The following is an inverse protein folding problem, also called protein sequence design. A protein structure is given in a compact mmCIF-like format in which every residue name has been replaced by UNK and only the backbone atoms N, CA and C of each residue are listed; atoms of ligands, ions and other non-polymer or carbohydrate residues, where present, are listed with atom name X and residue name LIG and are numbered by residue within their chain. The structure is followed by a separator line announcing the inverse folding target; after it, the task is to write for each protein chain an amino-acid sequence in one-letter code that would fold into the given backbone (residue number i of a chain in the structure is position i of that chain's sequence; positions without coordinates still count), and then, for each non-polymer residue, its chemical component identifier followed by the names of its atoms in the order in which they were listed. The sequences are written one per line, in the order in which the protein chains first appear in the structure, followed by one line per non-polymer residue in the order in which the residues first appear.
data_IF_504474258655
#
_entry.id   IF_504474258655
#
_cell.length_a   1.000
_cell.length_b   1.000
_cell.length_c   1.000
_cell.angle_alpha   90.00
_cell.angle_beta   90.00
_cell.angle_gamma   90.00
#
_symmetry.space_group_name_H-M   'P 1'
#
loop_
_entity.id
_entity.type
_entity.pdbx_description
1 polymer ?
#
# COMPACT_ATOMS: atom_id res chain seq x y z
N UNK A 1 23.00 -36.54 -42.83
CA UNK A 1 22.00 -35.60 -43.46
C UNK A 1 22.30 -34.15 -43.87
N UNK A 2 22.48 -33.05 -45.07
CA UNK A 2 22.66 -32.13 -44.99
C UNK A 2 23.95 -31.26 -44.24
N UNK A 3 25.06 -31.49 -45.12
CA UNK A 3 26.19 -30.87 -45.18
C UNK A 3 25.57 -29.17 -45.67
N UNK A 4 25.74 -28.05 -44.49
CA UNK A 4 26.23 -26.81 -45.11
C UNK A 4 27.09 -26.20 -45.26
N UNK A 5 27.76 -25.93 -46.18
CA UNK A 5 28.94 -25.14 -46.86
C UNK A 5 28.97 -23.75 -46.18
N UNK A 6 30.07 -23.43 -45.47
CA UNK A 6 30.19 -21.86 -44.89
C UNK A 6 29.88 -21.02 -46.09
N UNK A 7 28.81 -20.81 -46.30
CA UNK A 7 28.77 -19.36 -47.14
C UNK A 7 29.83 -18.25 -46.66
N UNK A 8 30.88 -18.06 -46.80
CA UNK A 8 31.87 -16.58 -47.06
C UNK A 8 30.98 -15.66 -47.56
N UNK A 9 30.01 -14.66 -46.88
CA UNK A 9 29.49 -13.53 -47.17
C UNK A 9 30.69 -12.48 -47.62
N UNK A 10 30.44 -12.19 -49.25
CA UNK A 10 31.39 -11.73 -49.77
C UNK A 10 30.50 -10.12 -49.41
N UNK A 11 31.40 -9.32 -48.21
CA UNK A 11 30.82 -8.07 -47.88
C UNK A 11 30.95 -7.04 -49.10
N UNK A 12 30.09 -6.79 -50.00
CA UNK A 12 29.61 -5.62 -50.97
C UNK A 12 30.07 -4.26 -49.94
N UNK A 13 31.00 -3.04 -50.31
CA UNK A 13 30.59 -2.67 -49.15
C UNK A 13 29.42 -1.39 -49.26
N UNK A 14 28.75 -1.36 -48.25
CA UNK A 14 27.34 -1.31 -47.82
C UNK A 14 27.49 0.29 -48.00
N UNK A 15 27.00 0.95 -48.70
CA UNK A 15 26.94 2.42 -48.37
C UNK A 15 25.61 2.78 -47.87
N UNK A 16 25.99 3.26 -46.67
CA UNK A 16 25.29 3.75 -45.35
C UNK A 16 24.95 5.04 -45.82
N UNK A 17 23.95 5.65 -45.15
CA UNK A 17 23.55 7.03 -44.81
C UNK A 17 23.20 7.51 -43.44
N UNK A 18 24.06 8.44 -43.71
CA UNK A 18 23.70 9.40 -42.11
C UNK A 18 22.66 10.79 -42.35
N UNK A 19 22.19 10.93 -41.40
CA UNK A 19 20.96 12.56 -41.55
C UNK A 19 20.88 12.63 -40.49
N UNK A 20 22.48 13.86 -39.59
CA UNK A 20 22.11 14.35 -38.47
C UNK A 20 20.94 14.79 -37.50
N UNK A 21 20.02 15.56 -38.85
CA UNK A 21 18.71 15.80 -38.51
C UNK A 21 17.96 15.38 -38.61
N UNK A 22 17.60 14.45 -39.63
CA UNK A 22 16.31 13.27 -39.75
C UNK A 22 16.49 12.07 -39.72
N UNK A 23 17.65 11.58 -39.55
CA UNK A 23 17.98 10.09 -38.91
C UNK A 23 17.58 9.31 -37.48
N UNK A 24 17.64 8.44 -37.23
CA UNK A 24 17.54 7.86 -35.92
C UNK A 24 18.14 6.96 -35.43
N UNK A 25 19.13 6.85 -34.42
CA UNK A 25 19.95 6.17 -33.99
C UNK A 25 19.36 4.50 -33.42
N UNK A 26 17.89 4.71 -33.10
CA UNK A 26 17.12 3.53 -32.60
C UNK A 26 16.42 3.08 -33.44
N UNK A 27 15.68 3.35 -34.58
CA UNK A 27 15.41 2.58 -35.74
C UNK A 27 15.51 3.00 -37.08
N UNK A 28 16.84 3.70 -37.51
CA UNK A 28 17.50 3.73 -38.64
C UNK A 28 18.02 2.49 -38.80
N UNK A 29 17.92 2.01 -40.47
CA UNK A 29 18.79 0.73 -40.70
C UNK A 29 20.06 1.79 -42.26
N UNK A 30 20.17 2.55 -42.04
CA UNK A 30 21.00 3.47 -42.95
C UNK A 30 20.92 3.03 -44.81
N UNK A 31 19.80 3.18 -44.83
CA UNK A 31 19.16 3.33 -46.36
C UNK A 31 19.07 4.93 -46.55
N UNK A 32 19.04 5.73 -47.29
CA UNK A 32 18.43 7.08 -48.07
C UNK A 32 16.58 7.34 -46.99
N UNK A 33 16.01 6.36 -47.03
CA UNK A 33 14.56 6.27 -46.66
C UNK A 33 14.96 6.59 -44.83
N UNK A 34 15.38 5.27 -44.54
CA UNK A 34 15.58 5.72 -42.97
C UNK A 34 17.45 5.82 -42.69
N UNK A 35 18.05 6.61 -42.45
CA UNK A 35 19.44 6.99 -42.64
C UNK A 35 19.55 6.90 -41.03
N UNK A 36 20.78 6.56 -40.29
CA UNK A 36 21.34 6.70 -39.05
C UNK A 36 21.33 7.92 -38.66
N UNK A 37 21.00 8.38 -37.63
CA UNK A 37 21.31 9.54 -36.97
C UNK A 37 22.79 10.19 -37.05
N UNK A 38 23.71 8.94 -36.56
CA UNK A 38 25.34 9.47 -36.18
C UNK A 38 26.07 8.56 -37.18
N UNK A 39 27.17 8.72 -37.45
CA UNK A 39 28.14 7.84 -38.32
C UNK A 39 28.72 6.75 -37.05
N UNK A 40 28.53 7.23 -35.53
CA UNK A 40 29.30 6.20 -35.12
C UNK A 40 28.30 4.69 -35.09
N UNK A 41 27.01 5.17 -35.09
CA UNK A 41 25.71 4.10 -34.72
C UNK A 41 26.07 3.16 -36.17
N UNK A 42 25.94 3.81 -37.49
CA UNK A 42 26.52 3.18 -38.83
C UNK A 42 27.82 2.53 -38.81
N UNK A 43 28.88 3.15 -38.29
CA UNK A 43 29.77 1.68 -38.05
C UNK A 43 29.96 0.78 -36.92
N UNK A 44 29.01 1.24 -35.93
CA UNK A 44 28.80 -0.50 -34.79
C UNK A 44 27.94 -1.29 -35.46
N UNK A 45 26.97 -0.98 -36.28
CA UNK A 45 26.01 -1.59 -37.28
C UNK A 45 26.85 -2.62 -38.42
N UNK A 46 27.26 -1.73 -39.00
CA UNK A 46 27.84 -2.11 -40.48
C UNK A 46 29.50 -2.67 -40.14
N UNK A 47 30.10 -1.83 -39.92
CA UNK A 47 31.93 -2.44 -39.17
C UNK A 47 32.68 -0.96 -39.85
N UNK A 48 33.81 -1.01 -39.63
CA UNK A 48 34.68 -0.31 -39.53
C UNK A 48 34.87 -0.01 -41.52
N UNK A 49 34.82 -1.18 -41.98
CA UNK A 49 35.26 -0.94 -43.82
C UNK A 49 33.38 -0.32 -44.46
N UNK A 50 32.73 0.05 -43.88
CA UNK A 50 31.54 0.64 -44.18
C UNK A 50 31.47 2.20 -44.82
N UNK A 51 31.15 2.30 -46.09
CA UNK A 51 31.31 3.49 -46.74
C UNK A 51 30.15 4.34 -46.42
N UNK A 52 30.54 5.49 -45.29
CA UNK A 52 29.17 6.38 -44.88
C UNK A 52 29.11 7.50 -45.80
N UNK A 53 28.02 7.63 -46.32
CA UNK A 53 27.31 9.19 -46.93
C UNK A 53 26.60 10.22 -45.59
N UNK A 54 27.07 11.37 -45.43
CA UNK A 54 26.55 12.20 -44.27
C UNK A 54 25.55 13.17 -45.43
N UNK A 55 24.57 13.45 -45.34
CA UNK A 55 23.42 14.63 -45.76
C UNK A 55 24.07 16.12 -45.57
N UNK A 56 24.18 16.70 -46.41
CA UNK A 56 24.75 18.43 -46.72
C UNK A 56 23.78 18.92 -47.04
N UNK A 57 22.97 20.01 -46.20
CA UNK A 57 22.35 20.81 -46.56
C UNK A 57 23.35 22.04 -47.78
N UNK A 58 22.84 22.25 -48.40
CA UNK A 58 23.51 23.34 -49.44
C UNK A 58 23.64 24.90 -48.61
N UNK A 59 24.54 25.33 -48.42
CA UNK A 59 25.38 26.48 -47.38
C UNK A 59 25.05 27.77 -48.56
N UNK A 60 24.59 27.90 -49.89
CA UNK A 60 24.62 28.95 -50.62
C UNK A 60 23.91 29.02 -51.78
N UNK A 61 23.38 29.67 -52.51
CA UNK A 61 22.03 30.09 -53.24
C UNK A 61 23.38 29.69 -54.85
N UNK A 62 22.88 28.39 -55.28
CA UNK A 62 23.61 28.10 -56.60
C UNK A 62 24.26 26.25 -56.11
N UNK A 63 24.64 25.95 -54.59
CA UNK A 63 24.45 24.50 -54.45
C UNK A 63 23.46 23.65 -54.35
N UNK A 64 23.57 22.35 -54.60
CA UNK A 64 22.68 21.36 -54.04
C UNK A 64 22.27 20.70 -52.92
N UNK A 65 21.64 20.23 -52.52
CA UNK A 65 21.74 19.59 -51.31
C UNK A 65 21.61 18.01 -51.72
N UNK A 66 22.70 17.75 -50.77
CA UNK A 66 22.54 15.92 -50.81
C UNK A 66 23.78 15.24 -49.97
N UNK A 67 23.95 13.81 -50.10
CA UNK A 67 24.69 12.73 -49.79
C UNK A 67 26.03 12.81 -50.02
N UNK A 68 27.29 13.40 -49.10
CA UNK A 68 28.60 14.04 -49.35
C UNK A 68 29.21 12.05 -48.47
N UNK A 69 30.70 11.85 -49.24
CA UNK A 69 31.24 11.06 -48.32
C UNK A 69 31.71 11.68 -47.39
N UNK A 70 31.58 10.96 -45.80
CA UNK A 70 32.42 11.24 -44.89
C UNK A 70 33.64 12.05 -44.52
N UNK A 71 33.64 13.55 -43.87
CA UNK A 71 35.21 13.78 -43.87
C UNK A 71 36.22 13.23 -42.95
N UNK A 72 37.29 12.77 -43.20
CA UNK A 72 38.27 12.12 -42.62
C UNK A 72 38.31 12.21 -40.93
N UNK A 73 38.39 13.60 -40.80
CA UNK A 73 38.59 14.17 -39.19
C UNK A 73 37.13 13.72 -38.66
N UNK A 74 35.56 13.77 -39.50
CA UNK A 74 34.66 13.30 -38.87
C UNK A 74 34.45 11.30 -38.61
N UNK A 75 35.21 10.70 -39.59
CA UNK A 75 35.15 9.55 -39.55
C UNK A 75 36.09 9.10 -38.09
N UNK A 76 37.75 9.95 -38.37
CA UNK A 76 38.44 9.43 -37.24
C UNK A 76 38.07 9.44 -35.58
N UNK A 77 36.93 10.56 -35.84
CA UNK A 77 36.30 10.89 -34.29
C UNK A 77 35.00 9.88 -34.30
N UNK A 78 34.12 9.52 -35.30
CA UNK A 78 33.35 8.21 -35.28
C UNK A 78 34.15 7.01 -34.50
N UNK A 79 34.93 7.04 -35.20
CA UNK A 79 35.85 4.92 -35.13
C UNK A 79 35.72 4.89 -33.70
N UNK A 80 36.62 6.50 -32.75
CA UNK A 80 37.31 6.43 -31.55
C UNK A 80 35.88 6.36 -30.47
N UNK A 81 34.97 6.89 -30.71
CA UNK A 81 33.52 6.89 -30.14
C UNK A 81 32.90 5.29 -30.29
N UNK A 82 33.10 4.45 -31.47
CA UNK A 82 32.99 3.66 -31.42
C UNK A 82 33.73 2.73 -30.50
N UNK A 83 35.01 2.73 -30.50
CA UNK A 83 35.78 1.40 -29.89
C UNK A 83 35.92 2.56 -28.04
N UNK A 84 35.61 3.22 -28.14
CA UNK A 84 34.86 3.90 -26.44
C UNK A 84 33.73 3.45 -25.88
N UNK A 85 32.51 3.53 -26.49
CA UNK A 85 31.42 2.62 -26.09
C UNK A 85 31.96 1.30 -26.10
N UNK A 86 32.29 0.26 -27.05
CA UNK A 86 32.94 -1.12 -27.27
C UNK A 86 33.75 -1.37 -25.63
N UNK A 87 34.64 -0.72 -25.23
CA UNK A 87 35.51 -0.66 -24.11
C UNK A 87 34.19 -0.27 -23.20
N UNK A 88 33.47 0.57 -23.13
CA UNK A 88 32.43 0.61 -21.96
C UNK A 88 31.86 -0.28 -21.97
N UNK A 89 31.12 -0.84 -23.07
CA UNK A 89 29.94 -1.98 -23.27
C UNK A 89 30.56 -3.03 -21.92
N UNK A 90 32.13 -3.61 -22.75
CA UNK A 90 33.03 -4.69 -22.29
C UNK A 90 33.01 -4.74 -20.74
N UNK A 91 33.77 -3.41 -20.30
CA UNK A 91 33.36 -3.17 -18.95
C UNK A 91 32.07 -3.46 -17.99
N UNK A 92 30.89 -3.21 -18.88
CA UNK A 92 29.81 -3.09 -18.36
C UNK A 92 29.02 -4.82 -18.17
N UNK A 93 29.43 -5.40 -18.78
CA UNK A 93 29.59 -6.71 -19.12
C UNK A 93 29.93 -7.26 -18.49
N UNK A 94 31.38 -7.55 -18.20
CA UNK A 94 31.99 -8.29 -17.00
C UNK A 94 32.24 -7.37 -15.70
N UNK A 95 31.32 -6.87 -15.79
CA UNK A 95 30.60 -6.02 -14.26
C UNK A 95 29.43 -7.25 -13.70
N UNK A 96 28.61 -6.55 -14.58
CA UNK A 96 27.42 -7.67 -14.58
C UNK A 96 27.48 -9.08 -14.51
N UNK A 97 28.39 -9.79 -15.06
CA UNK A 97 29.05 -11.02 -15.50
C UNK A 97 29.61 -11.22 -13.97
N UNK A 98 30.12 -10.70 -13.24
CA UNK A 98 31.00 -10.83 -12.25
C UNK A 98 30.11 -10.71 -10.68
N UNK A 99 29.18 -10.05 -10.68
CA UNK A 99 27.74 -9.54 -9.62
C UNK A 99 26.87 -10.81 -10.48
N UNK A 100 26.51 -11.18 -11.44
CA UNK A 100 25.58 -12.80 -11.60
C UNK A 100 26.40 -13.58 -10.91
N UNK A 101 27.63 -13.66 -10.89
CA UNK A 101 28.35 -15.00 -10.96
C UNK A 101 28.28 -14.85 -9.09
N UNK A 102 28.58 -13.88 -8.43
CA UNK A 102 28.45 -13.61 -7.03
C UNK A 102 27.19 -13.79 -6.35
N UNK A 103 26.08 -13.86 -6.97
CA UNK A 103 24.93 -13.67 -6.82
C UNK A 103 24.42 -15.22 -6.71
N UNK A 104 25.01 -15.63 -7.91
CA UNK A 104 24.60 -17.11 -8.29
C UNK A 104 25.35 -17.98 -6.92
N UNK A 105 26.60 -17.75 -6.22
CA UNK A 105 27.45 -18.64 -5.31
C UNK A 105 26.74 -18.07 -4.12
N UNK A 106 26.17 -16.84 -4.43
CA UNK A 106 25.58 -16.37 -2.60
C UNK A 106 24.22 -17.20 -2.81
N UNK A 107 23.67 -17.57 -3.72
CA UNK A 107 22.35 -18.76 -3.79
C UNK A 107 22.30 -19.50 -3.35
N UNK A 108 23.15 -20.25 -3.93
CA UNK A 108 24.13 -21.92 -3.88
C UNK A 108 24.40 -21.91 -2.88
N UNK A 109 25.11 -20.94 -1.57
CA UNK A 109 25.12 -21.21 -0.30
C UNK A 109 24.30 -21.45 0.79
N UNK A 110 23.61 -20.40 0.21
CA UNK A 110 21.91 -19.71 1.02
C UNK A 110 21.38 -21.50 1.12
N UNK A 111 20.79 -21.93 -0.16
CA UNK A 111 20.69 -22.96 -0.58
C UNK A 111 21.11 -24.11 0.07
N UNK A 112 22.45 -24.46 0.37
CA UNK A 112 22.86 -25.48 1.76
C UNK A 112 22.96 -24.99 2.96
N UNK A 113 23.05 -23.93 3.14
CA UNK A 113 22.68 -23.49 4.85
C UNK A 113 21.21 -24.15 4.89
N UNK A 114 20.34 -23.59 3.69
CA UNK A 114 18.33 -23.87 4.28
C UNK A 114 18.86 -25.53 4.31
N UNK A 115 19.41 -25.81 3.53
CA UNK A 115 19.34 -27.72 3.78
C UNK A 115 19.84 -28.54 5.11
N UNK A 116 20.94 -27.32 5.53
CA UNK A 116 21.79 -28.01 6.66
C UNK A 116 20.59 -27.70 7.85
N UNK A 117 19.76 -26.61 7.56
CA UNK A 117 18.85 -25.76 8.77
C UNK A 117 17.80 -27.09 9.14
N UNK A 118 17.46 -27.31 7.85
CA UNK A 118 16.07 -28.50 8.55
C UNK A 118 16.62 -29.59 8.89
N UNK A 119 17.68 -29.77 9.29
CA UNK A 119 18.17 -30.74 10.16
C UNK A 119 17.78 -30.56 11.79
N UNK A 120 17.79 -29.46 12.29
CA UNK A 120 17.95 -28.62 13.55
C UNK A 120 16.18 -28.47 13.63
N UNK A 121 16.02 -29.30 14.80
CA UNK A 121 14.59 -29.82 14.90
C UNK A 121 14.44 -28.85 16.29
N UNK A 122 13.83 -27.88 16.88
CA UNK A 122 13.84 -27.31 18.58
C UNK A 122 12.60 -28.68 18.79
N UNK A 123 12.75 -28.81 20.05
CA UNK A 123 12.19 -29.91 21.31
C UNK A 123 11.94 -28.95 22.64
N UNK A 124 10.77 -28.75 22.99
CA UNK A 124 10.66 -28.25 24.61
C UNK A 124 11.29 -29.40 25.41
N UNK A 125 12.11 -28.38 26.12
CA UNK A 125 12.66 -29.17 27.06
C UNK A 125 11.57 -29.09 28.48
N UNK A 126 11.64 -30.80 28.67
CA UNK A 126 10.63 -31.09 29.70
C UNK A 126 10.85 -30.90 30.88
N UNK A 127 12.36 -30.52 31.39
CA UNK A 127 13.12 -30.26 32.55
C UNK A 127 12.25 -29.29 32.97
N UNK A 128 12.10 -27.95 32.04
CA UNK A 128 11.79 -26.95 32.44
C UNK A 128 10.31 -26.57 33.24
N UNK A 129 10.08 -25.43 34.31
CA UNK A 129 8.75 -25.02 34.65
C UNK A 129 7.66 -24.99 33.27
N UNK A 130 6.33 -25.74 33.44
CA UNK A 130 5.58 -25.30 32.88
C UNK A 130 5.11 -23.69 32.15
N UNK A 131 5.17 -23.45 30.85
CA UNK A 131 5.12 -21.83 31.15
C UNK A 131 3.73 -21.24 30.69
N UNK A 132 3.67 -20.18 31.52
CA UNK A 132 2.02 -19.58 31.68
C UNK A 132 1.92 -18.68 30.63
N UNK A 133 1.02 -19.07 29.84
CA UNK A 133 0.51 -18.19 28.88
C UNK A 133 -0.10 -16.66 29.09
N UNK A 134 0.36 -15.56 28.39
CA UNK A 134 0.21 -14.47 28.87
C UNK A 134 0.04 -13.61 27.74
N UNK A 135 -0.74 -12.44 27.80
CA UNK A 135 -0.12 -11.19 26.40
C UNK A 135 0.90 -10.17 26.83
N UNK A 136 1.24 -9.34 25.89
CA UNK A 136 2.78 -8.66 26.44
C UNK A 136 1.81 -7.66 27.15
N UNK A 137 1.05 -6.86 26.91
CA UNK A 137 0.48 -5.99 28.60
C UNK A 137 0.63 -6.33 29.73
N UNK A 138 1.09 -7.67 30.18
CA UNK A 138 1.20 -8.75 31.14
C UNK A 138 2.59 -8.83 31.64
N UNK A 139 3.43 -8.62 30.54
CA UNK A 139 5.01 -9.19 30.32
C UNK A 139 5.99 -8.36 31.93
N UNK A 140 5.29 -7.18 32.00
CA UNK A 140 6.11 -6.58 33.74
C UNK A 140 5.48 -7.41 34.95
N UNK A 141 4.65 -7.82 34.94
CA UNK A 141 4.02 -8.92 36.68
C UNK A 141 4.30 -10.34 36.20
N UNK A 142 5.04 -10.57 35.02
CA UNK A 142 5.59 -11.87 35.07
C UNK A 142 7.26 -11.99 34.67
N UNK A 143 7.75 -11.16 34.85
CA UNK A 143 9.62 -11.48 35.10
C UNK A 143 9.80 -12.17 36.36
N UNK A 144 11.04 -12.66 35.45
CA UNK A 144 11.44 -14.22 35.92
C UNK A 144 11.04 -15.29 36.05
N UNK A 145 9.84 -15.43 35.25
CA UNK A 145 8.66 -16.75 35.06
C UNK A 145 9.11 -17.07 33.40
N UNK A 146 8.79 -18.62 33.73
CA UNK A 146 8.55 -18.99 31.72
C UNK A 146 7.59 -18.90 31.42
N UNK A 147 6.81 -18.00 30.43
CA UNK A 147 5.84 -17.48 29.81
C UNK A 147 6.02 -18.01 28.40
N UNK A 148 4.56 -18.39 28.03
CA UNK A 148 4.27 -18.51 26.05
C UNK A 148 3.81 -17.43 25.77
N UNK A 149 4.02 -16.73 24.79
CA UNK A 149 3.15 -15.92 24.35
C UNK A 149 3.36 -15.67 22.88
N UNK A 150 2.32 -15.60 21.99
CA UNK A 150 1.74 -15.71 20.75
C UNK A 150 2.24 -14.29 20.41
N UNK A 151 2.62 -14.08 19.12
CA UNK A 151 1.92 -12.80 18.09
C UNK A 151 2.80 -12.66 16.87
N UNK A 152 3.03 -11.70 16.40
CA UNK A 152 3.59 -11.22 14.87
C UNK A 152 5.11 -11.11 15.25
N UNK A 153 5.97 -11.04 14.49
CA UNK A 153 7.10 -10.66 14.45
C UNK A 153 6.71 -9.03 13.61
N UNK A 154 7.26 -8.06 14.71
CA UNK A 154 6.62 -6.50 14.45
C UNK A 154 8.49 -6.04 13.46
N UNK A 155 9.89 -6.53 14.23
CA UNK A 155 10.59 -6.69 13.75
C UNK A 155 11.82 -7.78 13.91
N UNK A 156 12.39 -7.72 13.44
CA UNK A 156 13.43 -8.57 13.08
C UNK A 156 15.07 -8.33 13.15
N UNK A 157 16.22 -9.08 13.41
CA UNK A 157 17.33 -8.77 13.65
C UNK A 157 18.22 -9.48 13.59
N UNK A 158 19.30 -10.13 12.92
CA UNK A 158 19.90 -11.03 12.95
C UNK A 158 21.16 -10.95 12.82
N UNK A 159 22.32 -10.64 14.35
CA UNK A 159 23.62 -10.45 14.61
C UNK A 159 24.38 -12.00 14.13
N UNK A 160 25.05 -11.92 13.51
CA UNK A 160 25.88 -12.61 13.42
C UNK A 160 24.94 -14.14 12.86
N UNK A 161 26.06 -15.57 13.21
CA UNK A 161 25.03 -16.66 12.68
C UNK A 161 24.24 -17.51 14.15
N UNK A 162 24.34 -16.62 15.55
CA UNK A 162 24.16 -17.45 16.98
C UNK A 162 23.53 -16.55 17.62
N UNK A 163 22.74 -15.32 16.76
CA UNK A 163 22.09 -14.73 17.67
C UNK A 163 20.58 -13.97 17.06
N UNK A 164 19.59 -13.90 17.37
CA UNK A 164 18.52 -13.00 16.28
C UNK A 164 17.58 -12.57 17.54
N UNK A 165 17.36 -11.16 17.30
CA UNK A 165 16.33 -10.39 17.86
C UNK A 165 15.37 -10.70 17.20
N UNK A 166 13.95 -10.30 17.90
CA UNK A 166 12.48 -10.47 17.22
C UNK A 166 11.79 -9.34 18.48
N UNK A 167 10.85 -8.54 17.82
CA UNK A 167 10.48 -7.40 18.64
C UNK A 167 8.76 -8.04 18.10
N UNK A 168 8.37 -8.79 18.87
CA UNK A 168 6.92 -9.28 19.28
C UNK A 168 6.12 -7.96 19.11
N UNK A 169 4.72 -8.56 18.00
CA UNK A 169 3.76 -7.78 18.78
C UNK A 169 1.99 -8.60 18.68
N UNK A 170 1.54 -8.28 19.70
CA UNK A 170 -0.14 -8.70 20.11
C UNK A 170 -1.19 -7.87 20.01
N UNK A 171 -1.00 -6.67 19.69
CA UNK A 171 -1.81 -5.55 19.61
C UNK A 171 -2.21 -5.03 21.55
N UNK A 172 -1.69 -6.16 21.97
CA UNK A 172 -1.33 -4.87 23.35
C UNK A 172 0.05 -4.57 23.79
N UNK A 173 1.07 -4.74 23.54
CA UNK A 173 2.24 -4.46 23.53
C UNK A 173 3.33 -4.81 22.73
N UNK A 174 4.48 -4.45 22.75
CA UNK A 174 5.84 -4.89 22.29
C UNK A 174 6.68 -5.84 23.13
N UNK A 175 7.25 -6.84 22.74
CA UNK A 175 8.07 -7.28 23.53
C UNK A 175 9.35 -7.76 23.14
N UNK A 176 10.51 -7.53 23.41
CA UNK A 176 11.58 -8.47 22.79
C UNK A 176 11.83 -9.71 23.33
N UNK A 177 12.63 -10.39 21.98
CA UNK A 177 12.51 -12.03 22.20
C UNK A 177 13.82 -12.37 21.65
N UNK A 178 14.96 -12.97 22.50
CA UNK A 178 16.35 -13.18 22.36
C UNK A 178 16.60 -14.51 21.83
N UNK A 179 16.50 -14.46 20.63
CA UNK A 179 17.02 -16.55 19.98
C UNK A 179 18.57 -16.40 19.65
N UNK A 180 18.98 -17.88 20.51
CA UNK A 180 20.72 -17.93 20.35
C UNK A 180 20.82 -19.61 20.03
N UNK A 181 21.80 -19.44 19.81
CA UNK A 181 22.39 -20.62 19.21
C UNK A 181 21.38 -21.37 18.25
N UNK A 182 21.08 -22.62 18.32
CA UNK A 182 20.10 -23.37 17.79
C UNK A 182 18.85 -23.19 17.59
N UNK A 183 18.46 -21.66 18.31
CA UNK A 183 17.27 -21.41 18.19
C UNK A 183 16.97 -20.63 17.16
N UNK A 184 17.98 -19.95 16.63
CA UNK A 184 18.17 -18.96 15.26
C UNK A 184 18.53 -19.99 14.17
N UNK A 185 19.23 -21.14 14.33
CA UNK A 185 19.82 -21.96 13.13
C UNK A 185 18.76 -22.63 12.61
N UNK A 186 17.48 -23.18 12.91
CA UNK A 186 16.78 -23.49 12.60
C UNK A 186 15.97 -23.26 10.86
N UNK A 187 15.36 -24.27 9.97
CA UNK A 187 14.93 -23.49 8.67
C UNK A 187 13.62 -22.17 8.99
N UNK A 188 12.92 -22.60 10.08
CA UNK A 188 12.15 -21.41 10.15
C UNK A 188 12.69 -19.86 10.72
N UNK A 189 13.98 -20.47 11.76
CA UNK A 189 14.68 -19.08 11.87
C UNK A 189 15.42 -18.41 10.41
N UNK A 190 15.86 -18.48 9.68
CA UNK A 190 16.68 -18.19 8.89
C UNK A 190 15.61 -17.95 7.70
N UNK A 191 14.21 -18.87 7.67
CA UNK A 191 13.52 -17.97 6.81
C UNK A 191 12.50 -17.38 7.18
N UNK A 192 12.25 -16.85 8.59
CA UNK A 192 11.34 -16.56 9.10
C UNK A 192 11.47 -14.47 8.33
N UNK A 193 10.39 -14.47 8.17
CA UNK A 193 10.36 -12.50 7.91
C UNK A 193 9.34 -12.02 8.70
N UNK A 194 9.29 -10.51 8.51
CA UNK A 194 8.91 -9.80 9.23
C UNK A 194 6.82 -10.00 9.32
N UNK A 195 6.12 -9.85 9.94
CA UNK A 195 4.62 -10.06 9.72
C UNK A 195 4.12 -11.68 10.14
N UNK A 196 5.35 -12.59 9.86
CA UNK A 196 4.98 -13.70 10.51
C UNK A 196 4.58 -14.20 12.19
N UNK A 197 3.62 -15.28 12.16
CA UNK A 197 3.44 -15.53 13.21
C UNK A 197 3.99 -16.41 14.35
N UNK A 198 4.29 -16.13 15.39
CA UNK A 198 4.79 -16.92 15.97
C UNK A 198 4.28 -17.38 17.56
N UNK A 199 5.17 -18.58 18.34
CA UNK A 199 4.76 -18.72 19.48
C UNK A 199 6.20 -18.67 20.01
N UNK A 200 6.46 -18.17 21.17
CA UNK A 200 8.07 -17.94 21.91
C UNK A 200 7.40 -18.64 23.15
N UNK A 201 8.66 -19.40 24.04
CA UNK A 201 8.64 -19.62 25.43
C UNK A 201 10.11 -19.45 26.41
N UNK A 202 9.71 -18.79 27.07
CA UNK A 202 10.97 -18.41 27.76
C UNK A 202 10.93 -17.78 28.87
N UNK A 203 11.87 -17.07 29.25
CA UNK A 203 12.30 -16.35 30.63
C UNK A 203 11.97 -14.80 30.74
N UNK A 204 11.59 -13.96 31.19
CA UNK A 204 11.43 -12.19 31.40
C UNK A 204 12.26 -12.18 31.94
N UNK A 205 13.42 -11.51 31.59
CA UNK A 205 14.53 -11.00 32.35
C UNK A 205 13.95 -8.93 31.92
N UNK A 206 15.11 -8.56 32.84
CA UNK A 206 15.04 -7.27 32.97
C UNK A 206 16.35 -6.82 32.00
N UNK A 207 16.51 -5.99 31.59
CA UNK A 207 17.78 -5.75 31.23
C UNK A 207 18.61 -5.18 31.77
N UNK A 208 20.17 -5.27 31.42
CA UNK A 208 20.85 -4.56 31.71
C UNK A 208 21.66 -2.82 31.60
N UNK A 209 22.11 -2.16 32.71
CA UNK A 209 22.25 -0.68 32.59
C UNK A 209 22.54 -0.85 31.40
N UNK A 210 21.93 0.49 30.48
CA UNK A 210 22.57 1.12 28.92
C UNK A 210 21.95 0.75 27.79
N UNK A 211 21.30 -0.49 27.97
CA UNK A 211 20.41 -1.70 27.56
C UNK A 211 18.94 -0.61 27.15
N UNK A 212 18.37 -0.74 26.20
CA UNK A 212 16.90 -0.54 25.78
C UNK A 212 15.85 -1.25 24.91
N UNK A 213 14.88 -1.70 25.61
CA UNK A 213 13.96 -2.89 24.94
C UNK A 213 12.62 -2.22 25.39
N UNK A 214 11.35 -2.21 24.78
CA UNK A 214 10.15 -1.90 25.60
C UNK A 214 9.77 -2.66 27.06
N UNK A 215 9.59 -1.89 27.72
CA UNK A 215 9.17 -1.97 29.34
C UNK A 215 10.69 -2.45 29.98
N UNK A 216 11.80 -2.42 29.43
CA UNK A 216 13.09 -2.27 30.04
C UNK A 216 13.60 -3.41 30.56
N UNK A 217 13.22 -4.66 29.68
CA UNK A 217 12.78 -5.88 29.51
C UNK A 217 12.87 -6.83 28.42
N UNK A 218 13.49 -8.27 28.44
CA UNK A 218 13.57 -9.02 27.18
C UNK A 218 12.81 -10.44 27.70
N UNK A 219 12.49 -11.29 26.32
CA UNK A 219 12.33 -12.82 27.08
C UNK A 219 13.27 -13.43 25.89
N UNK A 220 14.50 -14.05 27.17
CA UNK A 220 15.13 -14.97 26.94
C UNK A 220 14.84 -16.14 26.37
N UNK A 221 14.43 -16.57 25.17
CA UNK A 221 13.96 -17.97 24.34
C UNK A 221 14.47 -19.15 24.48
N UNK A 222 13.75 -20.08 25.20
CA UNK A 222 14.16 -21.16 25.27
C UNK A 222 13.21 -22.44 24.46
N UNK A 223 12.15 -21.69 23.60
CA UNK A 223 11.72 -22.96 23.05
C UNK A 223 10.86 -21.65 22.00
N UNK A 224 10.89 -22.01 20.78
CA UNK A 224 9.98 -20.96 19.72
C UNK A 224 9.33 -22.11 18.42
N UNK A 225 8.00 -21.75 18.27
CA UNK A 225 7.16 -22.24 16.88
C UNK A 225 6.74 -21.14 16.10
N UNK A 226 7.04 -21.09 15.13
CA UNK A 226 6.52 -20.46 13.85
C UNK A 226 5.14 -20.90 13.28
N UNK A 227 4.19 -20.64 13.66
CA UNK A 227 2.83 -20.47 13.11
C UNK A 227 2.18 -20.76 11.87
N UNK A 228 2.39 -19.22 11.26
CA UNK A 228 2.64 -19.12 10.01
C UNK A 228 3.21 -17.71 9.49
N UNK A 229 4.13 -18.22 8.14
CA UNK A 229 5.38 -17.19 7.80
C UNK A 229 4.13 -16.01 6.87
N UNK A 230 4.62 -15.01 6.95
CA UNK A 230 4.02 -14.38 5.57
C UNK A 230 4.73 -14.04 4.70
N UNK A 231 4.89 -13.54 3.68
CA UNK A 231 5.25 -13.27 2.34
C UNK A 231 6.65 -12.50 2.55
N UNK A 232 8.02 -12.76 2.09
CA UNK A 232 9.24 -11.70 1.76
C UNK A 232 9.40 -11.30 0.73
N UNK A 233 10.54 -10.90 0.34
CA UNK A 233 10.86 -9.92 -0.95
C UNK A 233 10.10 -8.71 -1.25
N UNK A 234 9.28 -9.33 -3.08
CA UNK A 234 8.39 -8.07 -3.28
C UNK A 234 7.48 -8.30 -2.77
N UNK A 235 6.83 -8.88 -1.66
CA UNK A 235 5.38 -9.52 -1.33
C UNK A 235 5.30 -9.37 -0.04
N UNK A 236 6.27 -8.69 0.53
CA UNK A 236 6.78 -8.22 2.15
C UNK A 236 5.63 -6.85 2.21
N UNK A 237 5.70 -7.07 2.92
CA UNK A 237 4.44 -5.47 3.72
C UNK A 237 5.30 -4.05 3.63
N UNK A 238 6.43 -4.12 3.63
CA UNK A 238 7.53 -2.90 3.26
C UNK A 238 7.76 -2.58 2.36
N UNK A 239 7.70 -3.87 1.11
CA UNK A 239 7.62 -3.84 -0.36
C UNK A 239 6.16 -3.05 -0.80
N UNK A 240 5.05 -3.72 -0.46
CA UNK A 240 3.86 -3.69 -0.99
C UNK A 240 3.33 -2.06 -0.13
N UNK A 241 3.17 -1.26 1.01
CA UNK A 241 3.39 -0.30 1.85
C UNK A 241 4.37 0.25 2.48
N UNK A 242 4.43 1.46 2.40
CA UNK A 242 5.90 2.13 2.84
C UNK A 242 5.20 3.70 3.24
N UNK A 243 6.28 4.33 3.36
CA UNK A 243 5.79 5.74 4.10
C UNK A 243 5.94 6.83 2.49
N UNK A 244 6.18 6.32 1.61
CA UNK A 244 6.11 7.23 0.23
C UNK A 244 5.78 6.51 -0.60
N UNK A 245 4.34 5.60 -0.41
CA UNK A 245 3.28 5.37 -1.00
C UNK A 245 2.22 5.86 -1.07
N UNK A 246 1.97 6.08 -2.38
CA UNK A 246 0.84 6.87 -3.14
C UNK A 246 -0.38 6.38 -1.87
N UNK A 247 -1.23 7.49 -1.53
CA UNK A 247 -1.92 7.55 -0.52
C UNK A 247 -3.48 6.49 -1.45
N UNK A 248 -3.45 6.57 -2.30
CA UNK A 248 -4.50 5.63 -3.03
C UNK A 248 -4.13 4.26 -2.43
N UNK A 249 -2.99 3.62 -2.65
CA UNK A 249 -2.31 2.58 -2.14
C UNK A 249 -2.61 2.23 -1.06
N UNK A 250 -2.10 3.39 0.10
CA UNK A 250 -2.49 3.34 1.07
C UNK A 250 -3.91 2.63 1.98
N UNK A 251 -4.95 3.38 0.94
CA UNK A 251 -6.50 3.65 1.10
C UNK A 251 -6.16 1.49 1.01
N UNK A 252 -6.37 1.50 -0.26
CA UNK A 252 -6.51 0.18 -0.82
C UNK A 252 -6.11 -1.09 -0.02
N UNK A 253 -4.49 -1.07 0.58
CA UNK A 253 -4.08 -1.83 1.69
C UNK A 253 -4.15 -1.57 2.20
N UNK A 254 -5.08 -0.77 3.16
CA UNK A 254 -5.27 -0.01 4.55
C UNK A 254 -5.37 -1.23 5.66
N UNK A 255 -5.78 -2.42 5.35
CA UNK A 255 -5.60 -3.73 6.47
C UNK A 255 -4.55 -4.09 6.48
N UNK A 256 -2.86 -3.17 5.73
CA UNK A 256 -1.36 -3.68 5.80
C UNK A 256 -1.34 -2.73 6.60
N UNK A 257 -1.28 -1.13 6.24
CA UNK A 257 -0.94 0.30 7.01
C UNK A 257 -1.62 0.10 8.63
N UNK A 258 -2.67 -0.19 8.93
CA UNK A 258 -3.14 -0.51 10.24
C UNK A 258 -2.26 -1.28 11.19
N UNK A 259 -1.60 -2.08 10.77
CA UNK A 259 -0.46 -2.72 11.36
C UNK A 259 0.76 -2.09 11.98
N UNK A 260 0.89 -0.61 11.30
CA UNK A 260 2.00 0.08 11.67
C UNK A 260 2.35 0.31 12.85
N UNK A 261 2.95 0.86 13.76
CA UNK A 261 2.75 1.40 15.26
C UNK A 261 2.02 2.11 15.21
N UNK A 262 2.05 3.77 14.35
CA UNK A 262 1.42 5.24 14.73
C UNK A 262 0.14 4.40 14.22
N UNK A 263 -0.47 4.13 13.11
CA UNK A 263 -1.61 4.23 12.80
C UNK A 263 -2.20 3.29 13.59
N UNK A 264 -1.97 1.81 13.91
CA UNK A 264 -2.75 1.31 15.02
C UNK A 264 -2.68 1.92 16.11
N UNK A 265 -1.21 2.99 16.77
CA UNK A 265 -1.71 3.42 17.77
C UNK A 265 -3.24 4.94 17.86
N UNK A 266 -3.57 5.49 16.69
CA UNK A 266 -4.27 6.56 16.55
C UNK A 266 -5.43 5.11 16.52
N UNK A 267 -5.97 4.57 15.99
CA UNK A 267 -6.88 3.97 16.58
C UNK A 267 -7.05 3.46 18.03
N UNK A 268 -5.86 3.39 18.36
CA UNK A 268 -6.40 3.03 20.21
C UNK A 268 -6.78 4.17 20.92
N UNK A 269 -6.26 5.39 20.18
CA UNK A 269 -6.72 6.75 21.23
C UNK A 269 -7.65 6.85 20.70
N UNK A 270 -8.30 6.85 19.18
CA UNK A 270 -9.43 7.15 18.99
C UNK A 270 -10.71 5.98 19.73
N UNK A 271 -10.74 5.39 20.05
CA UNK A 271 -10.97 4.05 21.02
C UNK A 271 -11.17 4.85 22.11
N UNK A 272 -10.39 5.06 23.03
CA UNK A 272 -10.34 6.03 24.31
C UNK A 272 -11.26 7.27 24.12
N UNK A 273 -10.72 8.48 23.36
CA UNK A 273 -11.59 9.14 22.82
C UNK A 273 -13.08 8.87 23.49
N UNK A 274 -13.44 8.23 22.22
CA UNK A 274 -15.09 7.85 21.99
C UNK A 274 -15.85 7.00 23.67
N UNK A 275 -14.86 6.37 24.13
CA UNK A 275 -14.95 5.76 25.74
C UNK A 275 -15.09 6.93 26.42
N UNK A 276 -14.28 8.09 26.37
CA UNK A 276 -14.03 9.37 27.38
C UNK A 276 -15.38 10.19 26.45
N UNK A 277 -15.95 10.21 25.87
CA UNK A 277 -17.30 11.01 25.53
C UNK A 277 -18.11 10.11 26.29
N UNK A 278 -18.52 8.61 26.00
CA UNK A 278 -19.66 8.33 26.68
C UNK A 278 -19.41 8.08 28.36
N UNK A 279 -18.51 7.92 28.72
CA UNK A 279 -18.29 8.17 30.64
C UNK A 279 -18.70 10.05 30.74
N UNK A 280 -18.37 10.96 30.10
CA UNK A 280 -18.57 12.27 29.79
C UNK A 280 -20.23 12.17 29.91
N UNK A 281 -21.14 11.90 29.10
CA UNK A 281 -22.62 11.81 29.25
C UNK A 281 -22.91 10.75 30.17
N UNK A 282 -22.68 9.47 30.35
CA UNK A 282 -22.98 8.32 31.39
C UNK A 282 -23.30 9.22 33.08
N UNK A 283 -21.89 9.80 33.13
CA UNK A 283 -21.47 9.98 34.71
C UNK A 283 -22.43 11.78 34.71
N UNK A 284 -23.22 12.01 33.76
CA UNK A 284 -24.59 13.36 34.08
C UNK A 284 -25.77 12.46 33.82
N UNK A 285 -26.09 11.17 33.84
CA UNK A 285 -27.70 11.09 34.05
C UNK A 285 -27.85 10.80 32.22
N UNK A 286 -27.17 11.20 30.99
CA UNK A 286 -27.54 11.20 29.78
C UNK A 286 -27.48 9.70 29.31
N UNK A 287 -28.77 9.71 28.69
CA UNK A 287 -28.92 7.68 27.84
C UNK A 287 -28.90 8.00 26.69
N UNK A 288 -27.58 7.08 26.29
CA UNK A 288 -27.17 7.10 24.93
C UNK A 288 -28.57 6.30 24.32
N UNK A 289 -28.65 6.87 22.96
CA UNK A 289 -30.10 6.36 22.08
C UNK A 289 -29.08 6.21 20.81
N UNK A 290 -29.70 5.15 19.90
CA UNK A 290 -29.49 4.84 18.61
C UNK A 290 -30.58 5.14 17.74
N UNK A 291 -30.59 6.38 17.12
CA UNK A 291 -31.40 6.97 15.56
C UNK A 291 -30.68 5.62 14.24
N UNK A 292 -32.45 5.33 13.75
CA UNK A 292 -32.44 5.22 12.30
C UNK A 292 -31.27 5.69 11.42
N UNK A 293 -30.33 5.28 10.87
CA UNK A 293 -28.93 5.48 9.53
C UNK A 293 -30.30 6.04 8.17
N UNK A 294 -31.30 5.15 8.55
CA UNK A 294 -31.45 5.29 6.72
C UNK A 294 -32.97 5.90 7.09
N UNK A 295 -33.14 7.20 6.92
CA UNK A 295 -34.32 8.26 6.86
C UNK A 295 -34.93 8.72 5.57
N UNK A 296 -36.25 8.98 5.68
CA UNK A 296 -36.70 9.71 4.11
C UNK A 296 -36.71 10.97 4.11
N UNK A 297 -36.67 12.00 5.43
CA UNK A 297 -35.98 13.41 5.38
C UNK A 297 -34.80 13.53 5.46
N UNK A 298 -34.73 14.57 4.53
CA UNK A 298 -33.41 15.33 4.40
C UNK A 298 -33.42 15.95 5.86
N UNK A 299 -32.34 16.46 6.03
CA UNK A 299 -32.20 17.04 7.36
C UNK A 299 -31.48 18.50 7.48
N UNK A 300 -30.44 18.44 6.61
CA UNK A 300 -29.16 19.12 6.34
C UNK A 300 -29.06 19.43 4.91
N UNK A 301 -30.92 19.71 4.10
CA UNK A 301 -30.27 19.64 2.84
C UNK A 301 -29.89 18.34 1.54
N UNK A 302 -30.78 18.38 0.87
CA UNK A 302 -30.93 16.92 0.10
C UNK A 302 -29.71 16.89 -1.05
N UNK A 303 -28.80 17.82 -1.03
CA UNK A 303 -27.58 17.74 -2.24
C UNK A 303 -26.38 16.72 -1.99
N UNK A 304 -26.55 16.22 -0.02
CA UNK A 304 -25.97 15.12 0.68
C UNK A 304 -26.11 14.07 0.41
N UNK A 305 -27.28 13.87 0.21
CA UNK A 305 -28.05 12.19 0.80
C UNK A 305 -27.60 11.50 -0.32
N UNK A 306 -27.13 10.09 0.09
CA UNK A 306 -26.99 9.06 -0.53
C UNK A 306 -28.45 8.48 -0.97
N UNK A 307 -29.11 7.98 -2.06
CA UNK A 307 -29.78 7.61 -2.25
C UNK A 307 -29.93 6.10 -2.28
N UNK A 308 -30.62 5.03 -2.08
CA UNK A 308 -30.95 3.78 -1.74
C UNK A 308 -32.15 3.47 -2.03
N UNK A 309 -31.92 2.40 -2.71
CA UNK A 309 -32.90 1.91 -3.19
C UNK A 309 -33.68 0.53 -2.31
N UNK A 310 -34.21 1.26 -1.52
CA UNK A 310 -35.07 -0.08 -0.55
C UNK A 310 -35.97 -0.59 -0.95
N UNK A 311 -36.00 -1.92 -1.09
CA UNK A 311 -37.24 -2.88 -1.61
C UNK A 311 -37.90 -2.67 -2.80
N UNK A 312 -38.02 -1.75 -3.70
CA UNK A 312 -39.03 -1.12 -4.15
C UNK A 312 -40.44 -0.95 -3.70
N UNK A 313 -40.00 -0.89 -2.48
CA UNK A 313 -41.41 -0.78 -1.68
C UNK A 313 -41.77 0.79 -0.91
N UNK A 314 -42.65 1.51 -0.93
CA UNK A 314 -42.68 2.96 -0.54
C UNK A 314 -42.40 2.77 0.61
N UNK A 315 -41.45 3.52 1.63
CA UNK A 315 -40.59 3.56 2.80
C UNK A 315 -41.73 4.03 3.90
N UNK A 316 -42.72 4.39 3.16
CA UNK A 316 -43.91 4.71 3.41
C UNK A 316 -44.41 3.66 4.83
N UNK A 317 -44.23 2.55 4.26
CA UNK A 317 -44.76 1.48 4.88
C UNK A 317 -44.40 0.74 5.88
N UNK A 318 -42.88 0.81 5.47
CA UNK A 318 -41.77 0.80 7.27
C UNK A 318 -42.27 2.07 7.98
N UNK A 319 -42.32 3.30 7.78
CA UNK A 319 -42.14 3.89 9.00
C UNK A 319 -43.48 4.27 9.48
N UNK A 320 -44.34 3.82 8.92
CA UNK A 320 -45.99 3.97 9.52
C UNK A 320 -45.83 2.02 10.22
N UNK A 321 -45.64 1.26 9.38
CA UNK A 321 -45.36 0.04 10.33
C UNK A 321 -44.53 0.16 11.62
N UNK A 322 -43.62 0.96 11.57
CA UNK A 322 -42.70 0.72 12.83
C UNK A 322 -43.46 2.08 13.92
N UNK A 323 -43.98 3.13 13.51
CA UNK A 323 -45.00 3.83 14.28
C UNK A 323 -45.94 2.38 15.08
N UNK A 324 -46.83 1.80 14.46
CA UNK A 324 -47.91 1.01 14.90
C UNK A 324 -47.23 0.04 15.87
N UNK A 325 -46.12 -0.89 15.30
CA UNK A 325 -45.76 -1.84 15.89
C UNK A 325 -44.77 -0.62 17.87
N UNK A 326 -44.65 0.63 17.65
CA UNK A 326 -44.06 1.41 18.43
C UNK A 326 -44.95 1.83 19.69
N UNK A 327 -46.28 2.36 19.15
CA UNK A 327 -47.28 2.87 19.85
C UNK A 327 -48.00 1.53 20.29
N UNK A 328 -48.23 0.23 19.99
CA UNK A 328 -48.84 -1.02 20.42
C UNK A 328 -48.04 -1.55 21.46
N UNK A 329 -46.60 -1.15 21.31
CA UNK A 329 -45.97 -1.40 22.94
C UNK A 329 -46.48 -0.48 23.44
N UNK A 330 -47.43 -0.85 24.60
CA UNK A 330 -47.87 0.28 25.54
C UNK A 330 -46.14 1.28 26.70
N UNK A 331 -45.30 0.46 27.10
CA UNK A 331 -44.27 1.17 27.80
C UNK A 331 -43.32 1.94 26.40
N UNK A 332 -43.57 1.73 25.02
CA UNK A 332 -42.49 2.93 24.12
C UNK A 332 -43.68 3.79 23.92
N UNK A 333 -44.94 3.41 23.67
CA UNK A 333 -45.95 4.41 23.65
C UNK A 333 -46.09 5.62 24.70
N UNK A 334 -46.39 5.00 26.10
CA UNK A 334 -45.74 6.37 27.34
C UNK A 334 -44.60 7.26 27.01
N UNK A 335 -43.76 6.56 26.43
CA UNK A 335 -42.39 7.18 26.45
C UNK A 335 -42.52 8.47 25.13
N UNK A 336 -43.21 7.95 24.14
CA UNK A 336 -43.21 8.68 22.59
C UNK A 336 -44.47 10.08 23.11
N UNK A 337 -45.48 9.97 23.96
CA UNK A 337 -46.58 10.59 24.33
C UNK A 337 -46.06 11.66 25.39
N UNK A 338 -45.30 10.83 26.37
CA UNK A 338 -44.54 12.09 27.44
C UNK A 338 -43.79 12.39 26.45
N UNK A 339 -42.82 12.65 25.79
CA UNK A 339 -41.60 13.63 25.58
C UNK A 339 -42.69 14.29 23.80
N UNK A 340 -43.53 13.69 23.48
CA UNK A 340 -44.19 14.64 22.26
C UNK A 340 -45.53 14.19 22.92
N UNK A 341 -46.85 14.99 23.56
CA UNK A 341 -47.79 15.27 24.19
C UNK A 341 -48.65 14.61 23.00
N UNK A 342 -48.94 15.63 21.91
CA UNK A 342 -49.52 16.17 20.72
C UNK A 342 -49.02 14.98 19.45
N UNK A 343 -48.25 14.27 19.78
CA UNK A 343 -47.83 13.35 18.54
C UNK A 343 -48.71 12.66 17.53
N UNK A 344 -48.84 13.11 16.34
CA UNK A 344 -50.35 12.56 15.61
C UNK A 344 -48.89 11.38 14.51
N UNK A 345 -49.77 10.07 14.56
CA UNK A 345 -49.62 8.96 13.82
C UNK A 345 -49.55 9.66 12.27
N UNK A 346 -48.78 9.55 11.85
CA UNK A 346 -48.84 9.85 9.76
C UNK A 346 -49.86 8.92 9.04
N UNK A 347 -50.70 9.15 8.84
CA UNK A 347 -51.93 8.74 7.74
C UNK A 347 -51.59 8.61 6.37
N UNK A 348 -51.32 7.02 6.12
CA UNK A 348 -51.20 7.27 4.56
C UNK A 348 -52.71 7.19 3.42
N UNK A 349 -52.44 7.99 2.04
CA UNK A 349 -50.75 8.11 1.80
C UNK A 349 -50.52 10.02 2.32
N UNK A 350 -49.20 9.74 2.77
CA UNK A 350 -48.88 11.13 3.27
C UNK A 350 -48.80 12.21 2.23
N UNK A 351 -49.03 13.42 2.99
CA UNK A 351 -49.34 14.83 2.31
C UNK A 351 -48.55 15.11 1.43
N UNK A 352 -48.69 14.52 -0.06
CA UNK A 352 -47.98 15.09 -1.13
C UNK A 352 -47.81 16.39 -1.53
N UNK A 353 -46.86 17.92 -0.99
CA UNK A 353 -47.35 19.32 -1.49
C UNK A 353 -46.00 19.59 -2.58
N UNK A 354 -46.73 19.63 -3.93
CA UNK A 354 -46.00 20.29 -4.60
C UNK A 354 -45.43 21.36 -4.73
N UNK A 355 -44.31 21.90 -4.96
CA UNK A 355 -43.60 23.37 -4.50
C UNK A 355 -44.28 24.08 -5.02
N UNK A 356 -45.17 24.62 -5.74
CA UNK A 356 -45.97 25.44 -6.34
C UNK A 356 -47.27 25.70 -5.25
N UNK A 357 -47.29 24.73 -4.45
CA UNK A 357 -48.53 24.66 -3.47
C UNK A 357 -47.53 25.24 -1.91
N UNK A 358 -46.66 24.62 -2.04
CA UNK A 358 -45.98 25.34 -0.65
C UNK A 358 -45.62 26.99 -1.23
N UNK A 359 -45.04 27.40 -1.80
CA UNK A 359 -44.95 28.78 -2.32
C UNK A 359 -46.43 29.53 -2.29
N UNK A 360 -47.31 29.18 -2.76
CA UNK A 360 -48.70 29.65 -2.08
C UNK A 360 -49.38 29.79 -0.60
N UNK A 361 -48.52 28.73 -0.16
CA UNK A 361 -49.13 28.46 1.31
C UNK A 361 -48.34 29.17 2.23
N UNK A 362 -46.87 30.13 1.45
CA UNK A 362 -45.86 31.06 2.43
C UNK A 362 -46.63 32.33 2.07
N UNK A 363 -47.10 31.96 0.99
CA UNK A 363 -47.74 33.81 0.53
C UNK A 363 -49.02 34.06 1.26
N UNK A 364 -49.97 32.99 1.87
CA UNK A 364 -51.43 33.12 2.07
C UNK A 364 -51.06 32.89 3.67
N UNK A 365 -49.69 32.61 4.29
CA UNK A 365 -49.21 32.80 5.86
C UNK A 365 -48.55 34.16 5.83
N UNK A 366 -48.18 35.13 4.99
CA UNK A 366 -47.32 36.19 5.08
C UNK A 366 -45.99 36.34 5.48
N UNK A 367 -45.17 34.75 5.10
CA UNK A 367 -44.30 34.69 5.28
C UNK A 367 -43.35 34.61 4.17
N UNK A 368 -42.24 35.94 4.46
CA UNK A 368 -41.17 36.68 4.00
C UNK A 368 -39.85 36.02 4.04
N UNK A 369 -38.67 36.24 3.22
CA UNK A 369 -37.86 36.63 2.71
C UNK A 369 -37.67 38.37 4.18
N UNK A 370 -36.31 37.55 4.41
CA UNK A 370 -35.50 38.90 5.47
C UNK A 370 -35.97 40.06 4.84
N UNK A 371 -35.72 40.26 3.01
CA UNK A 371 -35.39 41.53 2.51
C UNK A 371 -37.42 41.89 2.07
N UNK A 372 -38.34 41.46 3.45
CA UNK A 372 -40.09 41.65 3.02
C UNK A 372 -40.70 41.34 1.83
N UNK A 373 -39.78 40.25 0.99
CA UNK A 373 -40.27 40.25 -0.37
C UNK A 373 -40.71 38.52 -0.39
N UNK A 374 -41.85 38.36 -0.91
CA UNK A 374 -42.50 37.17 -1.10
C UNK A 374 -41.45 35.86 -2.06
N UNK A 375 -41.99 34.65 -1.26
CA UNK A 375 -41.17 34.01 -2.00
C UNK A 375 -41.62 33.14 -3.88
N UNK A 376 -40.88 33.27 -4.80
CA UNK A 376 -41.56 32.74 -6.11
C UNK A 376 -41.70 31.75 -6.64
N UNK A 377 -41.90 31.49 -7.53
CA UNK A 377 -42.06 29.68 -7.97
C UNK A 377 -40.59 29.72 -9.03
N UNK A 378 -39.51 28.73 -8.92
CA UNK A 378 -38.52 28.90 -9.10
C UNK A 378 -37.38 29.33 -7.93
N UNK A 379 -37.40 29.88 -6.84
CA UNK A 379 -36.53 30.20 -6.03
C UNK A 379 -36.40 28.97 -4.38
N UNK A 380 -35.23 28.96 -4.39
CA UNK A 380 -35.06 27.63 -3.32
C UNK A 380 -35.86 28.52 -1.71
N UNK A 381 -36.54 27.97 -1.50
CA UNK A 381 -36.91 28.41 0.32
C UNK A 381 -36.09 28.33 1.40
N UNK A 382 -34.97 28.85 1.65
CA UNK A 382 -34.13 28.14 2.75
C UNK A 382 -34.92 28.38 4.22
N UNK A 383 -34.32 27.82 4.73
CA UNK A 383 -34.78 27.76 6.73
C UNK A 383 -34.94 29.18 7.19
N UNK A 384 -35.69 29.62 7.66
CA UNK A 384 -36.17 30.93 8.30
C UNK A 384 -34.74 30.90 9.47
N UNK A 385 -33.87 32.09 9.37
CA UNK A 385 -33.48 32.22 10.95
C UNK A 385 -33.71 32.10 11.87
N UNK A 386 -32.89 31.30 12.95
CA UNK A 386 -33.14 31.55 13.82
C UNK A 386 -33.45 32.91 15.12
#
# INVERSE_FOLDING_TARGET
MADKLPVDSLSIASVVHVDETKGSDESGNGTVEAPYQSAAKALQAHGESAKIQVWKAAAAEGETSGYAPISGAALKKAVKKVAELEKKAKKLAEQAAELAAKDQAAAEERERVLEAAKQVVLKEDSSLPAATRIKIRNSVENRGKRVKVSGWVHRLRVQGKNMTFIILRDGTGYLQCVLTDNLCQTYDALTLTLESTVTVYGVINELPEGKTAPDHHELTVDYWECIGKAPGGDEAISNKVNENSDPSVKYDLRHLVLREEKASGILKVRSQVMKAFRDHFDNRGFTEVTPPAMVQTSVEGGSTLFELNYYNEKLEEMVCDVIDRTLAHKPSADIVYKLNPDFKKPERPFMRMDYTDAIQYLKDNDIKKEDGTFYEVGEDIPEAPE
#
